data_IF_476346272063
#
_entry.id   IF_476346272063
#
_cell.length_a   1.000
_cell.length_b   1.000
_cell.length_c   1.000
_cell.angle_alpha   90.00
_cell.angle_beta   90.00
_cell.angle_gamma   90.00
#
_symmetry.space_group_name_H-M   'P 1'
#
loop_
_entity.id
_entity.type
_entity.pdbx_description
1 polymer ?
#
# COMPACT_ATOMS: atom_id res chain seq x y z
N UNK A 1 -7.98 -0.17 14.68
CA UNK A 1 -7.38 -1.71 13.69
C UNK A 1 -5.64 -1.03 14.53
N UNK A 2 -5.52 -2.64 14.47
CA UNK A 2 -4.09 -2.90 15.36
C UNK A 2 -3.33 -2.84 13.89
N UNK A 3 -1.78 -2.23 14.07
CA UNK A 3 -0.73 -1.87 12.64
C UNK A 3 -0.64 -3.46 11.91
N UNK A 4 -0.61 -4.56 12.23
CA UNK A 4 -0.43 -5.85 11.87
C UNK A 4 -1.40 -6.26 11.23
N UNK A 5 -3.02 -5.99 11.52
CA UNK A 5 -4.13 -6.24 10.83
C UNK A 5 -4.10 -5.15 9.44
N UNK A 6 -3.66 -3.89 9.71
CA UNK A 6 -3.51 -2.94 8.70
C UNK A 6 -2.14 -3.52 7.79
N UNK A 7 -1.40 -3.71 8.31
CA UNK A 7 -0.51 -4.23 7.26
C UNK A 7 -0.57 -5.49 6.51
N UNK A 8 -1.61 -6.38 7.16
CA UNK A 8 -2.13 -7.70 5.81
C UNK A 8 -3.66 -7.03 5.38
N UNK A 9 -4.12 -6.30 5.54
CA UNK A 9 -5.25 -5.48 4.47
C UNK A 9 -4.49 -4.60 3.17
N UNK A 10 -3.68 -4.03 3.95
CA UNK A 10 -3.22 -3.25 2.68
C UNK A 10 -1.89 -4.47 1.85
N UNK A 11 -1.56 -5.40 2.13
CA UNK A 11 -0.42 -6.28 1.49
C UNK A 11 -1.96 -6.88 0.51
N UNK A 12 -3.32 -7.21 0.87
CA UNK A 12 -4.04 -7.83 0.15
C UNK A 12 -4.73 -7.36 -0.73
N UNK A 13 -4.88 -5.55 -0.63
CA UNK A 13 -5.37 -4.75 -1.51
C UNK A 13 -3.81 -4.48 -2.21
N UNK A 14 -2.77 -4.33 -2.11
CA UNK A 14 -2.11 -4.18 -3.24
C UNK A 14 -1.42 -5.71 -4.08
N UNK A 15 -2.10 -6.57 -3.61
CA UNK A 15 -1.80 -8.22 -4.81
C UNK A 15 -3.06 -7.68 -5.50
N UNK A 16 -4.79 -7.12 -4.98
CA UNK A 16 -5.55 -6.93 -5.72
C UNK A 16 -5.23 -5.80 -6.63
N UNK A 17 -4.59 -4.47 -6.44
CA UNK A 17 -4.40 -3.45 -7.79
C UNK A 17 -3.85 -3.95 -8.30
N UNK A 18 -2.55 -5.31 -8.04
CA UNK A 18 -1.68 -6.29 -9.07
C UNK A 18 -2.67 -6.75 -10.13
N UNK A 19 -3.53 -7.23 -10.01
CA UNK A 19 -4.53 -7.54 -10.95
C UNK A 19 -3.61 -8.78 -11.94
N UNK A 20 -3.14 -9.64 -11.25
CA UNK A 20 -2.53 -10.81 -11.07
C UNK A 20 -0.68 -10.37 -11.38
N UNK A 21 -0.29 -9.35 -11.75
CA UNK A 21 0.88 -9.07 -12.49
C UNK A 21 1.88 -9.11 -10.55
N UNK A 22 1.85 -9.44 -9.84
CA UNK A 22 2.31 -9.97 -8.42
C UNK A 22 1.38 -10.65 -7.63
N UNK A 23 2.09 -11.65 -7.00
CA UNK A 23 1.73 -12.43 -5.97
C UNK A 23 2.00 -12.02 -4.59
N UNK A 24 1.25 -12.45 -3.50
CA UNK A 24 2.26 -12.70 -2.14
C UNK A 24 3.44 -13.31 -2.22
N UNK A 25 3.41 -14.01 -2.52
CA UNK A 25 4.92 -15.12 -2.62
C UNK A 25 5.60 -13.97 -3.31
N UNK A 26 6.07 -13.79 -4.32
CA UNK A 26 6.82 -12.85 -5.09
C UNK A 26 7.18 -11.35 -4.22
N UNK A 27 5.91 -11.20 -3.53
CA UNK A 27 5.89 -9.90 -2.52
C UNK A 27 6.79 -10.64 -1.43
N UNK A 28 6.45 -11.44 -0.36
CA UNK A 28 7.67 -12.09 0.33
C UNK A 28 8.59 -12.61 -0.21
N UNK A 29 8.91 -13.18 -1.27
CA UNK A 29 10.78 -12.82 -1.67
C UNK A 29 11.28 -12.14 -2.02
N UNK A 30 10.51 -10.64 -2.32
CA UNK A 30 10.93 -9.42 -2.04
C UNK A 30 11.44 -8.42 -1.08
N UNK A 31 10.89 -9.32 0.30
CA UNK A 31 11.32 -8.93 1.07
C UNK A 31 9.71 -7.44 1.43
N UNK A 32 8.94 -7.48 0.90
CA UNK A 32 7.18 -6.88 0.74
C UNK A 32 7.58 -5.38 -0.28
N UNK A 33 8.76 -5.22 -0.92
CA UNK A 33 8.79 -4.30 -1.98
C UNK A 33 7.90 -4.44 -3.26
N UNK A 34 7.34 -3.30 -3.19
CA UNK A 34 6.17 -2.90 -4.43
C UNK A 34 7.39 -2.46 -5.58
N UNK A 35 8.68 -1.77 -5.26
CA UNK A 35 9.64 -1.85 -5.99
C UNK A 35 10.03 -2.66 -6.62
N UNK A 36 10.60 -3.76 -5.67
CA UNK A 36 11.69 -4.83 -6.92
C UNK A 36 10.78 -5.77 -6.86
N UNK A 37 9.72 -5.86 -7.14
CA UNK A 37 8.55 -6.83 -7.56
C UNK A 37 8.31 -5.67 -9.22
N UNK A 38 8.71 -4.64 -9.55
CA UNK A 38 8.64 -4.41 -10.67
C UNK A 38 7.21 -3.53 -10.84
N UNK A 39 6.12 -3.09 -9.83
CA UNK A 39 5.06 -2.72 -9.34
C UNK A 39 4.62 -2.09 -10.19
N UNK A 40 3.60 -1.91 -10.85
CA UNK A 40 3.73 -0.92 -12.62
C UNK A 40 2.99 0.89 -11.66
N UNK A 41 3.26 1.87 -12.56
CA UNK A 41 2.03 3.04 -12.04
C UNK A 41 0.99 2.56 -12.30
N UNK A 42 0.41 1.99 -13.07
CA UNK A 42 -1.06 1.70 -13.10
C UNK A 42 -1.34 0.87 -11.52
N UNK A 43 -0.92 0.11 -11.12
CA UNK A 43 -1.12 -0.76 -10.11
C UNK A 43 -0.83 -0.16 -8.99
N UNK A 44 -0.08 0.77 -8.94
CA UNK A 44 0.21 1.93 -7.94
C UNK A 44 -0.99 2.63 -7.72
N UNK A 45 -1.45 3.15 -8.68
CA UNK A 45 -2.82 4.15 -8.89
C UNK A 45 -3.80 3.60 -8.08
N UNK A 46 -4.33 2.17 -8.70
CA UNK A 46 -5.70 1.65 -8.16
C UNK A 46 -5.17 1.27 -6.83
N UNK A 47 -4.00 1.02 -6.01
CA UNK A 47 -3.11 0.82 -4.52
C UNK A 47 -4.03 1.80 -4.02
N UNK A 48 -3.70 2.73 -4.29
CA UNK A 48 -3.79 4.11 -3.54
C UNK A 48 -5.33 4.40 -3.10
N UNK A 49 -6.15 4.24 -4.42
CA UNK A 49 -7.80 4.35 -4.82
C UNK A 49 -8.49 3.57 -3.87
N UNK A 50 -8.12 1.70 -4.01
CA UNK A 50 -8.35 0.75 -3.20
C UNK A 50 -8.17 1.27 -1.49
N UNK A 51 -7.04 1.72 -0.99
CA UNK A 51 -6.86 2.36 0.19
C UNK A 51 -7.74 3.16 0.87
N UNK A 52 -7.89 4.30 -0.30
CA UNK A 52 -8.50 5.26 -0.08
C UNK A 52 -10.35 5.10 0.76
N UNK A 53 -10.73 4.35 -0.49
CA UNK A 53 -11.55 3.58 -0.25
C UNK A 53 -12.17 2.80 0.76
N UNK A 54 -11.26 1.82 0.98
CA UNK A 54 -11.25 0.74 1.96
C UNK A 54 -11.01 0.84 3.51
N UNK A 55 -9.65 2.01 3.54
CA UNK A 55 -9.49 2.64 4.77
C UNK A 55 -10.08 4.15 5.19
N UNK A 56 -10.70 4.54 4.00
CA UNK A 56 -11.33 5.86 4.51
C UNK A 56 -10.39 7.10 5.12
N UNK A 57 -8.80 6.86 4.27
CA UNK A 57 -7.60 7.77 4.35
C UNK A 57 -7.73 8.32 2.92
N UNK A 58 -7.21 9.70 2.74
CA UNK A 58 -6.44 10.18 1.83
C UNK A 58 -4.89 9.97 1.54
N UNK A 59 -4.28 9.31 0.55
CA UNK A 59 -3.05 9.34 0.42
C UNK A 59 -2.69 10.10 -1.00
N UNK A 60 -1.72 11.04 -0.07
CA UNK A 60 -1.11 11.55 -1.57
C UNK A 60 -0.46 11.04 -2.43
N UNK A 61 -0.52 10.75 -3.48
CA UNK A 61 -0.03 10.22 -4.90
C UNK A 61 1.92 11.13 -5.40
N UNK A 62 1.25 12.80 -4.91
CA UNK A 62 2.84 12.91 -4.78
C UNK A 62 3.73 13.03 -3.56
N UNK A 63 3.77 12.34 -2.74
CA UNK A 63 4.02 12.53 -2.12
C UNK A 63 5.71 10.98 -1.82
N UNK A 64 6.66 11.94 -1.16
CA UNK A 64 8.21 11.15 -1.94
C UNK A 64 7.54 9.27 -1.82
N UNK A 65 8.82 8.55 -3.32
CA UNK A 65 8.46 7.96 -3.71
C UNK A 65 8.90 6.39 -2.32
N UNK A 66 9.67 6.77 -1.58
CA UNK A 66 9.76 6.48 -0.05
C UNK A 66 8.85 6.01 0.80
N UNK A 67 7.91 6.74 0.79
CA UNK A 67 6.38 5.92 1.06
C UNK A 67 5.72 4.67 0.16
N UNK A 68 5.65 4.21 -1.01
CA UNK A 68 5.09 3.47 -1.74
C UNK A 68 5.83 2.85 -1.63
N UNK A 69 7.48 2.19 -1.70
CA UNK A 69 8.23 1.68 -1.87
C UNK A 69 7.79 0.10 -1.17
N UNK A 70 7.45 -0.05 -0.04
CA UNK A 70 7.25 -1.46 0.56
C UNK A 70 5.74 -1.04 1.05
N UNK A 71 5.22 -2.40 1.43
CA UNK A 71 4.01 -2.89 1.99
C UNK A 71 4.08 -1.78 3.82
N UNK A 72 5.09 -1.88 3.82
CA UNK A 72 5.69 -1.72 5.63
C UNK A 72 5.25 0.10 5.51
N UNK A 73 6.15 0.93 4.50
CA UNK A 73 6.30 2.05 4.26
C UNK A 73 4.72 2.76 3.86
N UNK A 74 3.97 2.16 2.73
CA UNK A 74 2.88 2.14 2.45
C UNK A 74 1.45 2.12 4.14
N UNK A 75 1.83 0.99 5.01
CA UNK A 75 0.92 0.72 6.36
C UNK A 75 1.57 2.07 7.29
N UNK A 76 2.58 2.75 6.98
CA UNK A 76 2.82 3.45 7.86
C UNK A 76 2.71 4.81 7.47
N UNK A 77 2.60 5.09 5.97
CA UNK A 77 1.95 6.65 5.52
C UNK A 77 0.03 6.02 5.92
N UNK A 78 -0.16 5.14 5.85
CA UNK A 78 -1.85 5.11 6.07
C UNK A 78 -1.77 5.25 7.50
N UNK A 79 -1.54 4.83 8.42
CA UNK A 79 -1.27 5.35 9.90
C UNK A 79 -1.01 6.74 9.97
N UNK A 80 -0.19 7.17 9.40
CA UNK A 80 -0.03 8.58 9.45
C UNK A 80 -1.20 9.50 8.91
N UNK A 81 -1.89 9.24 7.71
CA UNK A 81 -3.04 9.78 7.08
C UNK A 81 -3.96 9.97 8.17
N UNK A 82 -4.53 8.67 8.58
CA UNK A 82 -5.19 8.63 9.23
C UNK A 82 -5.54 8.96 11.11
N UNK A 83 -4.09 9.12 11.37
CA UNK A 83 -4.24 10.18 12.48
C UNK A 83 -4.73 11.41 12.43
N UNK A 84 -4.81 11.94 10.90
CA UNK A 84 -4.87 13.25 10.83
C UNK A 84 -5.91 14.22 10.09
N UNK A 85 -7.05 12.96 10.26
CA UNK A 85 -8.76 13.20 9.36
C UNK A 85 -9.57 13.60 10.67
N UNK A 86 -8.88 13.61 12.24
CA UNK A 86 -10.08 14.18 13.10
C UNK A 86 -9.76 15.06 13.85
N UNK A 87 -9.16 16.42 12.97
CA UNK A 87 -8.77 17.72 13.22
C UNK A 87 -9.32 18.72 12.79
#
# INVERSE_FOLDING_TARGET
>A
MDSSALRTKILDLAIAAGDGSVTADELAGANYSLRDVGYSSLSYMRLIDSIENEVGVYLDPEAPTEHYETIDSVTALVVASGIGADA
#
